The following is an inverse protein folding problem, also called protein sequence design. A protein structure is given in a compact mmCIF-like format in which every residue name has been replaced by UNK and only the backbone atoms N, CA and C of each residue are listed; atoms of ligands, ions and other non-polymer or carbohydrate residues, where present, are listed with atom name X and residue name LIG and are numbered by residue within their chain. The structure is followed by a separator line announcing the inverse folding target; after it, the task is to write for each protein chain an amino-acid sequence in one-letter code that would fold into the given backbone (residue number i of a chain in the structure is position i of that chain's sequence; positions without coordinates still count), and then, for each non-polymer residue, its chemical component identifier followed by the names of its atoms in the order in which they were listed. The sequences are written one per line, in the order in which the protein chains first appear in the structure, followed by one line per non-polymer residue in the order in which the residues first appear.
data_IF_916447242043
#
_entry.id   IF_916447242043
#
_cell.length_a   1.000
_cell.length_b   1.000
_cell.length_c   1.000
_cell.angle_alpha   90.00
_cell.angle_beta   90.00
_cell.angle_gamma   90.00
#
_symmetry.space_group_name_H-M   'P 1'
#
loop_
_entity.id
_entity.type
_entity.pdbx_description
1 polymer ?
#
# COMPACT_ATOMS: atom_id res chain seq x y z
N UNK A 1 5.58 -9.28 -22.39
CA UNK A 1 5.77 -7.69 -21.20
C UNK A 1 5.34 -7.28 -19.93
N UNK A 2 4.14 -7.26 -20.61
CA UNK A 2 2.57 -6.94 -19.79
C UNK A 2 3.11 -7.42 -18.08
N UNK A 3 2.90 -8.90 -18.18
CA UNK A 3 3.11 -9.47 -16.95
C UNK A 3 4.30 -9.11 -16.16
N UNK A 4 5.78 -8.77 -16.66
CA UNK A 4 6.98 -8.55 -16.20
C UNK A 4 6.56 -7.37 -15.32
N UNK A 5 6.01 -6.19 -16.48
CA UNK A 5 5.83 -5.09 -15.87
C UNK A 5 4.96 -5.04 -14.67
N UNK A 6 4.19 -5.61 -14.59
CA UNK A 6 3.22 -5.66 -13.66
C UNK A 6 3.66 -6.24 -12.15
N UNK A 7 4.60 -7.00 -12.87
CA UNK A 7 4.95 -7.69 -11.62
C UNK A 7 5.84 -6.95 -10.64
N UNK A 8 6.67 -6.24 -11.76
CA UNK A 8 7.52 -4.93 -11.19
C UNK A 8 6.64 -4.06 -10.06
N UNK A 9 5.93 -3.75 -10.78
CA UNK A 9 5.12 -2.65 -9.92
C UNK A 9 4.45 -3.33 -8.97
N UNK A 10 3.74 -4.57 -8.65
CA UNK A 10 3.23 -5.29 -7.14
C UNK A 10 4.42 -4.86 -6.05
N UNK A 11 5.52 -5.41 -6.97
CA UNK A 11 6.89 -5.42 -6.23
C UNK A 11 7.35 -4.28 -5.44
N UNK A 12 7.20 -3.07 -5.68
CA UNK A 12 6.95 -1.95 -5.72
C UNK A 12 6.61 -0.79 -4.55
N UNK A 13 5.17 -1.41 -5.03
CA UNK A 13 3.79 -1.18 -3.83
C UNK A 13 4.44 -1.74 -2.75
N UNK A 14 4.25 -3.33 -2.99
CA UNK A 14 4.75 -3.86 -1.85
C UNK A 14 5.60 -3.67 -0.84
N UNK A 15 7.18 -2.91 -1.67
CA UNK A 15 8.02 -2.39 -0.76
C UNK A 15 7.90 -1.19 -0.30
N UNK A 16 7.27 0.05 -0.69
CA UNK A 16 6.73 0.65 -0.23
C UNK A 16 5.63 0.84 0.61
N UNK A 17 4.78 -0.16 0.64
CA UNK A 17 3.81 -0.65 1.88
C UNK A 17 4.47 -1.07 3.01
N UNK A 18 5.85 -2.22 3.03
CA UNK A 18 6.51 -2.47 3.93
C UNK A 18 6.99 -1.21 4.95
N UNK A 19 7.54 -0.37 3.57
CA UNK A 19 8.36 0.56 4.35
C UNK A 19 7.38 1.85 5.59
N UNK A 20 6.01 1.97 4.77
CA UNK A 20 5.28 3.00 5.47
C UNK A 20 4.66 1.83 6.97
N UNK A 21 4.64 0.76 6.87
CA UNK A 21 4.33 -0.21 7.79
C UNK A 21 5.54 -0.07 9.04
N UNK A 22 6.90 -0.01 8.43
CA UNK A 22 7.88 0.19 9.41
C UNK A 22 7.79 1.21 10.01
N UNK A 23 7.69 2.45 9.49
CA UNK A 23 7.11 4.28 10.21
C UNK A 23 6.04 4.08 10.76
N UNK A 24 5.53 2.90 10.96
CA UNK A 24 3.92 3.19 11.84
C UNK A 24 4.06 2.50 12.95
N UNK A 25 4.66 1.20 12.68
CA UNK A 25 5.33 0.47 13.83
C UNK A 25 6.50 1.03 14.57
N UNK A 26 7.05 1.38 14.14
CA UNK A 26 8.23 2.44 15.05
C UNK A 26 7.95 3.17 15.78
N UNK A 27 6.93 4.26 15.33
CA UNK A 27 5.72 5.16 16.18
C UNK A 27 5.47 4.69 17.00
N UNK A 28 4.46 3.08 17.10
CA UNK A 28 3.37 2.60 17.49
C UNK A 28 4.24 2.15 19.47
N UNK A 29 5.52 2.03 18.89
CA UNK A 29 6.29 1.00 19.76
C UNK A 29 6.93 1.98 20.59
N UNK A 30 7.25 3.27 20.15
CA UNK A 30 7.94 4.65 20.98
C UNK A 30 7.46 5.49 21.67
N UNK A 31 5.45 5.04 21.57
CA UNK A 31 4.54 5.86 22.08
C UNK A 31 4.02 4.68 23.37
N UNK A 32 3.54 4.90 24.02
CA UNK A 32 2.81 4.25 24.58
C UNK A 32 1.34 4.39 24.52
N UNK A 33 0.75 5.35 24.40
CA UNK A 33 -0.89 6.22 24.13
C UNK A 33 -0.38 6.45 22.35
N UNK A 34 -0.06 5.55 21.54
CA UNK A 34 0.08 5.53 20.08
C UNK A 34 -2.01 5.83 19.65
N UNK A 35 -2.41 6.89 19.36
CA UNK A 35 -3.53 7.35 18.62
C UNK A 35 -4.38 5.65 18.08
N UNK A 36 -5.50 5.84 18.12
CA UNK A 36 -6.06 4.61 17.25
C UNK A 36 -6.12 4.34 16.18
N UNK A 37 -6.16 5.73 14.86
CA UNK A 37 -6.15 5.54 13.92
C UNK A 37 -4.98 5.23 13.17
N UNK A 38 -3.48 5.18 14.24
CA UNK A 38 -2.36 5.25 13.55
C UNK A 38 -2.21 3.33 13.99
N UNK A 39 -3.07 2.45 14.77
CA UNK A 39 -2.82 1.30 14.76
C UNK A 39 -3.83 1.18 13.75
N UNK A 40 -4.88 1.39 13.61
CA UNK A 40 -5.78 0.79 12.31
C UNK A 40 -4.79 1.18 11.25
N UNK A 41 -3.70 2.42 10.73
CA UNK A 41 -3.12 2.28 9.14
C UNK A 41 -2.56 1.41 9.53
N UNK A 42 -1.48 1.01 10.38
CA UNK A 42 -0.15 -0.15 10.96
C UNK A 42 -1.24 -1.46 10.46
N UNK A 43 -2.42 -1.48 10.75
CA UNK A 43 -3.49 -2.91 10.45
C UNK A 43 -3.34 -3.03 9.00
N UNK A 44 -3.89 -1.94 8.57
CA UNK A 44 -4.13 -2.36 6.75
C UNK A 44 -3.07 -1.52 5.97
N UNK A 45 -2.13 -1.30 6.06
CA UNK A 45 -0.55 -1.46 5.81
C UNK A 45 -0.26 -2.67 5.35
N UNK A 46 -0.59 -3.29 7.08
CA UNK A 46 -0.37 -5.06 7.07
C UNK A 46 -0.91 -5.80 6.04
N UNK A 47 -2.21 -5.75 6.37
CA UNK A 47 -2.93 -6.26 5.24
C UNK A 47 -3.16 -6.05 3.80
N UNK A 48 -2.59 -4.94 3.62
CA UNK A 48 -2.56 -4.58 1.87
C UNK A 48 -1.08 -5.26 1.48
N UNK A 49 -0.24 -5.30 2.17
CA UNK A 49 1.37 -6.16 1.98
C UNK A 49 0.99 -7.82 1.75
N UNK A 50 0.23 -8.32 2.68
CA UNK A 50 -0.66 -9.85 2.46
C UNK A 50 -1.17 -9.38 1.39
N UNK A 51 -1.86 -8.42 0.82
CA UNK A 51 -2.98 -8.83 -0.79
C UNK A 51 -2.43 -8.58 -1.54
N UNK A 52 -1.12 -7.98 -1.61
CA UNK A 52 0.09 -7.60 -2.46
C UNK A 52 0.93 -8.94 -2.85
N UNK A 53 1.39 -9.96 -2.09
CA UNK A 53 1.60 -10.92 -1.76
C UNK A 53 1.52 -12.16 -2.74
N UNK A 54 -0.17 -12.17 -2.38
CA UNK A 54 -1.22 -12.75 -3.04
C UNK A 54 -1.41 -12.85 -4.26
N UNK A 55 -1.39 -11.02 -4.57
CA UNK A 55 -1.72 -11.15 -6.34
C UNK A 55 -0.21 -11.23 -7.25
N UNK A 56 1.08 -11.25 -6.42
CA UNK A 56 2.44 -11.46 -6.88
C UNK A 56 2.07 -13.36 -7.21
N UNK A 57 1.59 -14.22 -5.98
CA UNK A 57 1.72 -14.87 -6.23
C UNK A 57 0.90 -15.86 -7.22
N UNK A 58 -0.72 -15.08 -7.50
CA UNK A 58 -1.55 -15.34 -8.46
C UNK A 58 -1.56 -15.08 -9.94
N UNK A 59 -0.20 -14.02 -10.11
CA UNK A 59 -0.03 -13.76 -10.81
C UNK A 59 1.05 -14.48 -11.55
N UNK A 60 1.84 -14.92 -10.97
CA UNK A 60 3.19 -15.99 -10.74
C UNK A 60 2.73 -17.02 -11.93
N UNK A 61 1.59 -17.57 -11.05
CA UNK A 61 0.92 -18.92 -11.40
C UNK A 61 -0.06 -18.56 -12.86
N UNK A 62 -0.70 -17.21 -12.84
CA UNK A 62 -1.96 -17.34 -14.03
C UNK A 62 -1.08 -16.57 -15.07
N UNK A 63 -0.02 -16.06 -15.63
CA UNK A 63 0.66 -14.81 -15.95
C UNK A 63 -0.14 -14.44 -17.45
N UNK A 64 -1.51 -14.87 -17.62
CA UNK A 64 -2.06 -14.51 -18.66
C UNK A 64 -3.46 -13.99 -18.90
N UNK A 65 -3.39 -14.21 -17.07
CA UNK A 65 -4.93 -13.61 -16.72
C UNK A 65 -4.99 -11.98 -17.26
N UNK A 66 -6.69 -12.57 -18.23
CA UNK A 66 -7.23 -11.52 -18.33
C UNK A 66 -7.62 -10.47 -17.63
N UNK A 67 -8.13 -10.66 -16.52
CA UNK A 67 -8.24 -9.68 -15.71
C UNK A 67 -7.06 -8.62 -14.92
N UNK A 68 -5.66 -9.62 -14.92
CA UNK A 68 -4.49 -9.12 -14.64
C UNK A 68 -4.22 -7.88 -15.56
N UNK A 69 -4.38 -8.70 -16.63
CA UNK A 69 -4.31 -7.90 -18.05
C UNK A 69 -4.93 -6.12 -17.88
N UNK A 70 -5.71 -6.16 -17.46
CA UNK A 70 -6.85 -5.07 -17.23
C UNK A 70 -6.74 -4.11 -15.54
N UNK A 71 -5.40 -5.09 -14.94
CA UNK A 71 -5.49 -4.02 -13.75
C UNK A 71 -3.87 -3.06 -14.49
N UNK A 72 -3.08 -3.62 -15.20
CA UNK A 72 -1.62 -3.19 -15.74
C UNK A 72 -1.69 -2.48 -16.80
N UNK A 73 -3.41 -2.40 -17.23
CA UNK A 73 -3.38 -1.32 -18.58
C UNK A 73 -3.25 -0.05 -18.34
N UNK A 74 -3.06 1.05 -19.48
CA UNK A 74 -2.21 2.50 -19.38
C UNK A 74 -3.46 3.07 -18.35
N UNK A 75 -2.86 3.76 -17.45
CA UNK A 75 -3.97 4.42 -16.44
C UNK A 75 -4.42 3.18 -15.64
N UNK A 76 -4.29 2.35 -15.66
CA UNK A 76 -5.02 1.21 -15.06
C UNK A 76 -4.68 1.28 -13.34
N UNK A 77 -5.62 0.64 -12.76
CA UNK A 77 -5.38 0.66 -10.79
C UNK A 77 -4.57 0.44 -10.43
N UNK A 78 -3.47 -0.62 -11.16
CA UNK A 78 -1.89 -0.58 -10.60
C UNK A 78 -0.85 0.63 -10.67
N UNK A 79 -1.24 1.47 -11.96
CA UNK A 79 -0.53 2.56 -12.68
C UNK A 79 -0.60 3.69 -11.60
N UNK A 80 -2.22 4.24 -11.20
CA UNK A 80 -2.87 5.24 -9.96
C UNK A 80 -2.38 4.65 -8.78
N UNK A 81 -2.33 3.25 -8.21
CA UNK A 81 -2.30 2.89 -6.92
C UNK A 81 -0.73 3.03 -6.67
N UNK A 82 -0.01 3.18 -7.63
CA UNK A 82 1.58 2.91 -7.56
C UNK A 82 1.99 4.61 -7.35
N UNK A 83 0.96 5.75 -8.29
CA UNK A 83 1.30 6.99 -7.97
C UNK A 83 0.64 7.12 -6.45
N UNK A 84 -0.39 6.86 -6.01
CA UNK A 84 -0.70 7.01 -4.97
C UNK A 84 -0.01 6.80 -3.79
N UNK A 85 0.24 5.63 -3.75
CA UNK A 85 1.70 4.64 -2.70
C UNK A 85 3.21 5.74 -2.86
N UNK A 86 3.40 5.98 -4.17
CA UNK A 86 4.15 7.04 -4.06
C UNK A 86 4.43 8.26 -3.56
N UNK A 87 3.28 9.14 -3.66
CA UNK A 87 2.45 10.31 -3.09
C UNK A 87 2.70 9.81 -1.62
N UNK A 88 2.27 8.92 -1.10
CA UNK A 88 1.98 8.48 0.15
C UNK A 88 3.57 8.45 1.16
N UNK A 89 4.23 7.35 0.32
CA UNK A 89 5.48 7.73 1.38
C UNK A 89 6.70 8.62 0.70
N UNK A 90 6.68 9.44 -0.28
CA UNK A 90 7.17 11.21 0.09
C UNK A 90 6.54 11.67 1.15
N UNK A 91 5.29 11.71 1.24
CA UNK A 91 4.61 12.51 2.56
C UNK A 91 5.13 11.72 4.06
N UNK A 92 5.37 10.46 4.37
CA UNK A 92 5.98 9.86 4.86
C UNK A 92 7.52 10.21 5.17
N UNK A 93 8.19 10.09 4.17
CA UNK A 93 9.65 10.22 4.73
C UNK A 93 10.01 11.87 4.69
N UNK A 94 9.43 12.45 3.75
CA UNK A 94 9.59 13.90 4.06
C UNK A 94 9.27 14.06 5.32
N UNK A 95 8.73 13.82 6.45
CA UNK A 95 8.46 13.70 8.39
C UNK A 95 9.50 12.98 8.94
N UNK A 96 9.97 11.63 8.58
CA UNK A 96 10.79 10.73 9.07
C UNK A 96 12.08 11.74 9.19
N UNK A 97 12.19 12.57 8.14
CA UNK A 97 13.79 13.47 8.21
C UNK A 97 13.59 14.31 8.71
N UNK A 98 12.43 15.11 9.18
CA UNK A 98 12.50 15.96 9.99
C UNK A 98 12.89 16.03 11.47
N UNK A 99 14.04 16.76 11.39
CA UNK A 99 14.33 16.55 13.30
C UNK A 99 12.90 16.91 14.62
N UNK A 100 11.84 17.11 13.89
CA UNK A 100 10.78 17.86 14.88
C UNK A 100 9.89 16.72 14.70
N UNK A 101 9.93 15.95 14.41
CA UNK A 101 8.96 14.50 14.67
C UNK A 101 9.30 13.71 15.78
N UNK A 102 10.44 13.74 16.23
CA UNK A 102 11.42 12.90 17.43
C UNK A 102 11.12 14.01 18.19
N UNK A 103 10.36 15.11 18.37
CA UNK A 103 10.17 15.70 19.51
C UNK A 103 8.65 16.01 19.68
N UNK A 104 7.79 16.03 18.91
CA UNK A 104 6.38 16.29 18.58
C UNK A 104 4.97 15.04 18.36
N UNK A 105 5.59 13.75 18.38
CA UNK A 105 4.76 12.93 17.73
C UNK A 105 4.36 12.76 16.42
N UNK A 106 3.47 12.11 16.23
CA UNK A 106 2.88 11.52 15.18
C UNK A 106 2.77 12.43 14.20
N UNK A 107 3.70 12.50 13.09
CA UNK A 107 3.65 13.93 12.00
C UNK A 107 2.15 13.78 11.20
N UNK A 108 1.04 12.64 10.76
CA UNK A 108 -0.09 13.26 10.09
C UNK A 108 -0.85 13.68 10.19
N UNK A 109 -1.93 14.51 9.66
CA UNK A 109 -3.02 15.09 9.92
C UNK A 109 -4.24 13.76 9.94
N UNK A 110 -5.29 13.66 10.60
CA UNK A 110 -5.97 12.38 11.03
C UNK A 110 -6.58 12.48 9.30
N UNK A 111 -7.02 13.34 8.60
CA UNK A 111 -6.96 13.80 7.05
C UNK A 111 -6.47 13.28 6.45
N UNK A 112 -4.86 13.12 6.33
CA UNK A 112 -3.87 12.19 5.98
C UNK A 112 -4.30 10.81 5.69
N UNK A 113 -4.45 10.41 7.38
CA UNK A 113 -4.56 9.04 7.94
C UNK A 113 -5.58 8.49 7.04
N UNK A 114 -6.79 8.91 7.37
CA UNK A 114 -8.42 8.57 6.55
C UNK A 114 -8.07 8.71 4.99
N UNK A 115 -7.74 9.56 4.52
CA UNK A 115 -7.11 9.38 3.02
C UNK A 115 -6.85 8.30 2.12
N UNK A 116 -5.41 8.09 3.41
CA UNK A 116 -4.65 6.71 3.19
C UNK A 116 -5.37 5.43 3.37
N UNK A 117 -6.00 5.57 4.76
CA UNK A 117 -7.01 4.01 4.14
C UNK A 117 -8.05 3.64 3.41
N UNK A 118 -8.32 5.09 3.31
CA UNK A 118 -9.83 4.88 2.24
C UNK A 118 -9.21 4.47 0.86
N UNK A 119 -8.07 4.72 0.38
CA UNK A 119 -7.35 4.49 -0.66
C UNK A 119 -6.51 3.39 -0.80
N UNK A 120 -5.59 2.57 0.34
CA UNK A 120 -5.92 1.49 0.28
C UNK A 120 -7.00 0.39 0.54
N UNK A 121 -7.76 0.56 0.91
CA UNK A 121 -9.28 -0.03 0.71
C UNK A 121 -9.82 -0.31 -0.50
N UNK A 122 -9.84 0.69 -0.97
CA UNK A 122 -10.06 0.41 -2.29
C UNK A 122 -9.45 -0.51 -3.28
N UNK A 123 -7.81 0.02 -3.14
CA UNK A 123 -7.19 -0.98 -3.85
C UNK A 123 -6.92 -2.29 -3.36
N UNK A 124 -6.98 -2.93 -2.33
CA UNK A 124 -7.22 -3.94 -1.76
C UNK A 124 -8.49 -4.98 -2.37
N UNK A 125 -9.66 -4.35 -2.08
CA UNK A 125 -10.54 -4.68 -2.95
C UNK A 125 -10.81 -4.96 -4.65
N UNK A 126 -10.27 -3.86 -5.04
CA UNK A 126 -10.14 -4.44 -6.48
C UNK A 126 -9.11 -5.34 -6.95
N UNK A 127 -8.06 -5.50 -6.10
CA UNK A 127 -6.80 -7.03 -6.39
C UNK A 127 -7.43 -7.68 -5.90
N UNK A 128 -8.20 -7.93 -4.78
CA UNK A 128 -9.05 -8.93 -4.01
C UNK A 128 -10.37 -9.65 -5.46
N UNK A 129 -11.23 -8.74 -6.01
CA UNK A 129 -11.56 -9.26 -6.95
C UNK A 129 -10.87 -9.35 -8.46
N UNK A 130 -9.83 -9.04 -8.94
CA UNK A 130 -9.50 -9.77 -9.72
C UNK A 130 -8.79 -10.75 -9.73
N UNK A 131 -8.17 -11.25 -8.64
CA UNK A 131 -7.81 -12.51 -8.32
C UNK A 131 -9.48 -13.86 -8.65
N UNK A 132 -10.37 -13.43 -8.08
CA UNK A 132 -11.40 -13.97 -7.90
C UNK A 132 -11.89 -14.18 -9.55
N UNK A 133 -12.28 -13.06 -10.40
CA UNK A 133 -12.94 -12.66 -11.91
C UNK A 133 -12.85 -13.68 -12.30
N UNK A 134 -11.39 -14.42 -12.49
CA UNK A 134 -10.81 -15.59 -13.55
C UNK A 134 -10.78 -16.73 -12.74
N UNK A 135 -11.70 -16.95 -12.22
CA UNK A 135 -11.82 -17.83 -11.20
C UNK A 135 -13.59 -18.40 -11.50
N UNK A 136 -14.38 -17.51 -11.77
CA UNK A 136 -15.81 -17.04 -12.62
C UNK A 136 -16.36 -17.87 -13.77
#
# INVERSE_FOLDING_TARGET
MEAVGLAASIIAITQLSSKLLSITYNYISNFQKAPRDIKNLASELHALVGVLDNLKDYLDANPSSPALQKLAGNGGPIEVFTEEMNALHRKFSAIDSSKLTAKLGWPLKDKDITQTLSSVERHKTVFIFAMNVDQL
#
